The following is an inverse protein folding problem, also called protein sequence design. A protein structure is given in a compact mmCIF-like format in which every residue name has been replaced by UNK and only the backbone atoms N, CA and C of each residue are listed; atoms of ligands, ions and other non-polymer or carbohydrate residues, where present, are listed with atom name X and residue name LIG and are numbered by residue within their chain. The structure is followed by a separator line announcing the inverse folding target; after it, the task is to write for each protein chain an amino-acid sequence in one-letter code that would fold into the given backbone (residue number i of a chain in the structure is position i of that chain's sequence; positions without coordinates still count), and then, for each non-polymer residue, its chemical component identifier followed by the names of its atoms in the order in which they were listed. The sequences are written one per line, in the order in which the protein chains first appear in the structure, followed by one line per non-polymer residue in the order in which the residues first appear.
data_IF_327815991181
#
_entry.id   IF_327815991181
#
_cell.length_a   1.000
_cell.length_b   1.000
_cell.length_c   1.000
_cell.angle_alpha   90.00
_cell.angle_beta   90.00
_cell.angle_gamma   90.00
#
_symmetry.space_group_name_H-M   'P 1'
#
loop_
_entity.id
_entity.type
_entity.pdbx_description
1 polymer ?
#
# COMPACT_ATOMS: atom_id res chain seq x y z
N UNK A 1 -5.63 -13.10 13.62
CA UNK A 1 -4.00 -12.55 13.23
C UNK A 1 -4.36 -11.42 12.27
N UNK A 2 -3.65 -10.32 12.63
CA UNK A 2 -3.44 -9.17 12.08
C UNK A 2 -2.42 -9.16 11.18
N UNK A 3 -2.26 -8.99 10.36
CA UNK A 3 -1.08 -9.15 8.87
C UNK A 3 -1.08 -8.03 8.20
N UNK A 4 0.23 -7.01 8.37
CA UNK A 4 0.55 -6.39 7.56
C UNK A 4 0.74 -6.52 6.61
N UNK A 5 -0.09 -6.06 5.81
CA UNK A 5 0.12 -6.43 4.18
C UNK A 5 0.37 -4.75 3.27
N UNK A 6 0.93 -5.24 2.05
CA UNK A 6 1.24 -3.88 1.13
C UNK A 6 0.21 -4.16 0.12
N UNK A 7 -0.80 -3.55 -0.31
CA UNK A 7 -1.49 -3.22 -1.60
C UNK A 7 -1.51 -2.37 -2.16
N UNK A 8 -0.93 -3.49 -3.70
CA UNK A 8 -0.77 -2.34 -4.97
C UNK A 8 -1.89 -2.12 -5.64
N UNK A 9 -2.60 -1.00 -5.99
CA UNK A 9 -3.92 -0.58 -6.75
C UNK A 9 -3.58 -0.01 -8.40
N UNK A 10 -4.47 -0.47 -9.07
CA UNK A 10 -4.30 -1.05 -10.66
C UNK A 10 -3.63 0.49 -11.36
N UNK A 11 -4.08 1.81 -10.41
CA UNK A 11 -3.31 3.06 -10.65
C UNK A 11 -1.74 3.35 -10.47
N UNK A 12 -1.34 2.54 -9.59
CA UNK A 12 0.24 2.34 -9.30
C UNK A 12 0.45 2.63 -7.84
N UNK A 13 -0.70 2.69 -6.99
CA UNK A 13 -0.50 3.20 -5.01
C UNK A 13 0.10 1.85 -4.94
N UNK A 14 0.79 2.40 -3.61
CA UNK A 14 1.64 1.39 -2.74
C UNK A 14 0.94 1.59 -1.51
N UNK A 15 -0.47 1.10 -0.82
CA UNK A 15 -0.45 1.28 0.67
C UNK A 15 -0.27 0.52 1.59
N UNK A 16 0.18 0.82 2.52
CA UNK A 16 0.16 -0.48 3.62
C UNK A 16 -0.21 -0.23 4.90
N UNK A 17 -0.75 -0.95 5.51
CA UNK A 17 -1.47 -1.30 6.46
C UNK A 17 -2.35 -2.70 7.43
N UNK A 18 -3.03 -2.90 8.19
CA UNK A 18 -2.92 -3.98 8.96
C UNK A 18 -4.48 -4.50 8.37
N UNK A 19 -4.28 -5.55 7.68
CA UNK A 19 -5.81 -6.08 7.14
C UNK A 19 -6.63 -6.68 8.07
N UNK A 20 -7.70 -5.80 8.26
CA UNK A 20 -8.85 -6.15 9.50
C UNK A 20 -9.83 -6.99 8.87
N UNK A 21 -10.19 -6.89 7.40
CA UNK A 21 -10.83 -7.71 6.92
C UNK A 21 -11.09 -7.84 4.97
N UNK A 22 -11.40 -9.09 4.84
CA UNK A 22 -11.66 -8.94 3.48
C UNK A 22 -13.15 -9.55 2.74
N UNK A 23 -13.82 -9.52 1.78
CA UNK A 23 -14.85 -10.20 0.93
C UNK A 23 -14.30 -10.82 -0.15
N UNK A 24 -15.26 -11.80 -0.66
CA UNK A 24 -15.20 -12.56 -1.63
C UNK A 24 -15.25 -11.71 -3.00
N UNK A 25 -15.48 -10.55 -3.20
CA UNK A 25 -14.85 -9.51 -4.01
C UNK A 25 -13.78 -8.94 -4.07
N UNK A 26 -12.99 -9.40 -3.34
CA UNK A 26 -11.62 -8.82 -3.08
C UNK A 26 -11.32 -7.62 -1.96
N UNK A 27 -12.31 -7.03 -2.48
CA UNK A 27 -12.81 -5.53 -1.18
C UNK A 27 -11.92 -5.40 0.40
N UNK A 28 -10.96 -4.87 0.59
CA UNK A 28 -10.57 -4.98 1.64
C UNK A 28 -10.33 -3.45 2.57
N UNK A 29 -10.37 -3.80 4.08
CA UNK A 29 -10.34 -2.90 4.83
C UNK A 29 -8.94 -3.01 5.50
N UNK A 30 -8.12 -1.54 5.62
CA UNK A 30 -6.73 -1.62 6.19
C UNK A 30 -6.99 -0.73 7.11
N UNK A 31 -6.29 -0.84 8.54
CA UNK A 31 -6.00 -0.06 9.63
C UNK A 31 -4.90 0.05 9.67
N UNK A 32 -4.54 1.15 10.06
CA UNK A 32 -3.38 2.47 10.50
C UNK A 32 -2.41 2.13 9.44
N UNK A 33 -3.86 2.22 8.09
CA UNK A 33 -2.73 2.90 6.72
C UNK A 33 -1.87 3.57 6.05
N UNK A 34 -1.20 3.61 5.31
CA UNK A 34 -0.36 4.33 4.84
C UNK A 34 0.09 4.10 3.28
N UNK A 35 0.30 5.30 2.64
CA UNK A 35 0.48 5.59 1.03
C UNK A 35 2.14 5.74 1.08
N UNK A 36 3.17 4.88 0.40
CA UNK A 36 4.28 5.25 -0.18
C UNK A 36 4.26 5.81 -1.36
N UNK A 37 4.53 7.14 -1.86
CA UNK A 37 5.05 7.62 -2.87
C UNK A 37 5.95 7.60 -3.42
N UNK A 38 6.26 6.92 -4.32
CA UNK A 38 7.80 7.09 -5.19
C UNK A 38 8.32 8.04 -6.21
N UNK A 39 9.04 8.43 -6.18
CA UNK A 39 9.82 9.92 -6.62
C UNK A 39 11.20 9.78 -7.29
N UNK A 40 11.30 10.10 -8.82
CA UNK A 40 12.67 10.29 -9.14
C UNK A 40 13.56 11.43 -8.14
N UNK A 41 12.25 12.32 -7.80
CA UNK A 41 13.21 13.55 -7.37
C UNK A 41 13.57 13.72 -5.82
N UNK A 42 12.61 13.32 -5.32
CA UNK A 42 12.41 13.25 -3.90
C UNK A 42 12.45 11.83 -2.88
N UNK A 43 12.95 11.71 -1.32
CA UNK A 43 12.65 10.39 -0.84
C UNK A 43 11.00 10.11 -0.61
N UNK A 44 10.99 9.13 -0.60
CA UNK A 44 9.58 8.04 -0.27
C UNK A 44 9.31 9.12 0.55
N UNK A 45 7.50 9.44 -0.39
CA UNK A 45 6.68 10.14 0.99
C UNK A 45 5.94 9.21 1.80
N UNK A 46 5.65 9.73 2.79
CA UNK A 46 4.51 8.57 3.34
C UNK A 46 3.05 9.57 3.91
N UNK A 47 2.27 9.02 3.31
CA UNK A 47 0.64 10.35 3.93
C UNK A 47 0.08 8.96 4.59
N UNK A 48 -0.37 9.33 5.55
CA UNK A 48 -1.32 8.72 6.33
C UNK A 48 -2.61 8.60 6.08
N UNK A 49 -2.84 7.34 6.19
CA UNK A 49 -4.67 7.12 5.97
C UNK A 49 -5.39 6.61 7.11
N UNK A 50 -5.30 5.97 7.59
CA UNK A 50 -5.71 5.71 8.95
C UNK A 50 -6.58 4.20 8.74
N UNK A 51 -8.01 4.56 8.96
CA UNK A 51 -8.73 3.56 8.85
C UNK A 51 -9.46 3.45 6.94
N UNK A 52 -8.84 2.39 6.02
CA UNK A 52 -9.20 2.90 4.80
C UNK A 52 -9.69 1.85 3.61
N UNK A 53 -10.48 1.70 3.03
CA UNK A 53 -11.15 0.90 2.93
C UNK A 53 -10.76 0.69 1.07
N UNK A 54 -10.11 -0.31 0.45
CA UNK A 54 -9.79 -0.49 -1.18
C UNK A 54 -10.67 -1.52 -1.80
N UNK A 55 -11.72 -0.81 -2.83
CA UNK A 55 -12.36 -1.91 -3.71
C UNK A 55 -11.68 -2.48 -4.11
N UNK A 56 -11.97 -4.04 -4.34
CA UNK A 56 -11.41 -5.19 -5.13
C UNK A 56 -11.05 -5.11 -6.38
N UNK A 57 -12.26 -4.16 -7.31
CA UNK A 57 -11.59 -4.22 -8.88
C UNK A 57 -10.58 -2.89 -9.13
N UNK A 58 -10.05 -2.41 -8.05
CA UNK A 58 -9.08 -1.55 -8.19
C UNK A 58 -7.70 -1.66 -7.79
N UNK A 59 -7.71 -3.62 -6.92
CA UNK A 59 -6.48 -4.23 -7.02
C UNK A 59 -5.96 -4.76 -7.66
N UNK A 60 -4.86 -4.76 -7.84
CA UNK A 60 -4.29 -5.29 -8.47
C UNK A 60 -3.25 -6.67 -7.58
N UNK A 61 -2.38 -5.96 -6.66
CA UNK A 61 -1.29 -7.33 -5.61
C UNK A 61 -2.02 -6.96 -4.14
N UNK A 62 -2.18 -8.00 -3.75
CA UNK A 62 -1.64 -7.75 -2.33
C UNK A 62 -0.40 -9.12 -1.63
N UNK A 63 0.61 -8.36 -0.88
CA UNK A 63 1.68 -9.27 -0.45
C UNK A 63 1.69 -8.85 1.03
N UNK A 64 1.98 -9.89 1.73
CA UNK A 64 2.07 -9.97 3.25
C UNK A 64 3.88 -9.11 3.26
N UNK A 65 4.01 -8.33 4.71
CA UNK A 65 5.20 -7.44 4.74
C UNK A 65 5.18 -7.66 6.12
N UNK A 66 6.47 -7.32 6.40
CA UNK A 66 7.28 -7.40 8.14
C UNK A 66 6.15 -6.21 8.52
N UNK A 67 5.74 -6.48 10.07
CA UNK A 67 5.21 -5.48 10.85
C UNK A 67 6.03 -4.48 11.44
N UNK A 68 7.57 -3.91 10.80
CA UNK A 68 8.42 -3.31 11.39
C UNK A 68 8.79 -2.13 9.86
N UNK A 69 7.66 -2.50 8.83
CA UNK A 69 7.86 -2.05 7.25
C UNK A 69 7.69 -0.62 7.71
N UNK A 70 6.66 0.33 8.40
CA UNK A 70 6.63 1.26 8.93
C UNK A 70 7.93 2.53 9.27
N UNK A 71 8.84 1.56 10.09
CA UNK A 71 10.11 2.40 10.87
C UNK A 71 11.21 2.25 9.47
N UNK A 72 11.13 1.27 8.71
CA UNK A 72 12.35 1.18 7.77
C UNK A 72 11.44 2.38 6.87
N UNK A 73 10.33 2.43 6.51
CA UNK A 73 9.84 3.28 5.30
C UNK A 73 10.12 4.69 5.75
N UNK A 74 10.10 5.34 6.75
CA UNK A 74 10.51 7.01 7.32
C UNK A 74 11.64 6.82 6.73
N UNK A 75 12.50 6.33 6.63
CA UNK A 75 14.06 6.60 6.49
C UNK A 75 14.69 6.01 5.20
N UNK A 76 13.05 5.79 4.22
CA UNK A 76 13.44 5.01 2.93
C UNK A 76 13.67 6.37 2.00
N UNK A 77 15.53 5.77 1.62
CA UNK A 77 15.71 6.99 0.58
C UNK A 77 16.17 6.23 -1.11
N UNK A 78 15.12 4.99 -0.96
CA UNK A 78 14.77 4.90 -2.39
C UNK A 78 14.35 5.78 -3.79
N UNK A 79 14.92 5.60 -4.74
CA UNK A 79 14.47 6.52 -6.08
C UNK A 79 14.42 5.68 -6.96
N UNK A 80 12.71 5.39 -7.32
CA UNK A 80 11.47 5.14 -8.43
C UNK A 80 10.85 5.91 -8.90
N UNK A 81 10.55 5.80 -10.09
CA UNK A 81 9.39 5.95 -10.96
C UNK A 81 8.20 5.57 -9.95
N UNK A 82 6.92 6.57 -10.67
CA UNK A 82 5.88 5.84 -10.40
C UNK A 82 5.69 4.31 -10.80
N UNK A 83 4.63 3.61 -10.21
CA UNK A 83 4.42 2.65 -10.87
C UNK A 83 3.47 2.63 -12.03
N UNK A 84 3.65 1.70 -13.41
CA UNK A 84 2.57 1.91 -14.40
C UNK A 84 1.23 1.58 -14.19
N UNK A 85 0.54 2.13 -14.39
CA UNK A 85 -1.27 1.71 -14.54
C UNK A 85 -1.39 0.59 -15.41
N UNK A 86 -2.27 -0.04 -14.57
CA UNK A 86 -2.62 -1.60 -15.19
C UNK A 86 -3.51 -1.35 -16.38
N UNK A 87 -2.78 -2.50 -17.60
CA UNK A 87 -3.45 -1.84 -19.08
C UNK A 87 -4.23 -3.64 -19.21
N UNK A 88 -5.50 -2.94 -19.45
CA UNK A 88 -6.48 -4.40 -20.15
C UNK A 88 -6.58 -4.42 -21.62
#
# INVERSE_FOLDING_TARGET
MDHMVSVTTNDGRNIIGVLKGYDQCINVILDNSFERVYSMHADVQIENLGLFIVRGDNIAIIGEVPEDIKEHTQEDTARAPPMKPVTH
#
